data_IF_669743699499
#
_entry.id   IF_669743699499
#
_cell.length_a   1.000
_cell.length_b   1.000
_cell.length_c   1.000
_cell.angle_alpha   90.00
_cell.angle_beta   90.00
_cell.angle_gamma   90.00
#
_symmetry.space_group_name_H-M   'P 1'
#
loop_
_entity.id
_entity.type
_entity.pdbx_description
1 polymer ?
#
# COMPACT_ATOMS: atom_id res chain seq x y z
N UNK A 1 9.92 -3.60 15.12
CA UNK A 1 10.55 -4.07 14.21
C UNK A 1 10.33 -3.37 12.79
N UNK A 2 11.28 -2.72 12.25
CA UNK A 2 11.52 -1.72 10.78
C UNK A 2 12.29 -3.03 9.91
N UNK A 3 11.65 -3.23 8.42
CA UNK A 3 12.62 -3.96 7.60
C UNK A 3 12.57 -3.50 6.61
N UNK A 4 13.21 -3.13 5.98
CA UNK A 4 13.69 -2.92 4.52
C UNK A 4 13.78 -4.09 3.85
N UNK A 5 12.94 -5.09 3.10
CA UNK A 5 12.98 -6.15 2.47
C UNK A 5 13.95 -5.84 1.21
N UNK A 6 13.17 -5.67 0.15
CA UNK A 6 14.11 -5.70 -1.12
C UNK A 6 13.51 -4.40 -2.06
N UNK A 7 14.06 -3.53 -2.86
CA UNK A 7 13.51 -2.57 -3.56
C UNK A 7 12.56 -1.55 -3.10
N UNK A 8 11.45 -1.46 -3.19
CA UNK A 8 10.66 -0.35 -2.06
C UNK A 8 9.72 -1.34 -1.51
N UNK A 9 9.59 -2.66 -1.18
CA UNK A 9 8.98 -3.17 -0.19
C UNK A 9 9.25 -2.78 1.50
N UNK A 10 8.70 -2.52 2.17
CA UNK A 10 9.14 -1.83 3.78
C UNK A 10 7.97 -2.68 4.61
N UNK A 11 8.44 -3.35 5.50
CA UNK A 11 7.38 -3.79 6.46
C UNK A 11 7.76 -2.63 7.87
N UNK A 12 6.65 -2.34 8.70
CA UNK A 12 6.71 -2.14 10.23
C UNK A 12 6.20 -2.71 10.81
N UNK A 13 6.42 -3.05 12.24
CA UNK A 13 5.86 -3.90 13.14
C UNK A 13 5.39 -3.74 14.24
N UNK A 14 5.19 -2.70 14.80
CA UNK A 14 5.23 -1.47 15.92
C UNK A 14 3.48 -1.87 16.21
N UNK A 15 3.00 -2.47 17.39
CA UNK A 15 1.75 -2.63 17.17
C UNK A 15 0.49 -2.98 16.38
N UNK A 16 0.57 -2.74 15.26
CA UNK A 16 0.42 -2.91 13.50
C UNK A 16 1.48 -3.36 12.97
N UNK A 17 0.67 -4.39 12.08
CA UNK A 17 2.04 -4.97 11.03
C UNK A 17 1.27 -4.41 9.68
N UNK A 18 2.58 -3.28 9.33
CA UNK A 18 1.99 -2.69 7.99
C UNK A 18 3.11 -2.86 6.56
N UNK A 19 2.66 -3.43 5.70
CA UNK A 19 3.41 -3.78 4.87
C UNK A 19 3.43 -2.46 3.52
N UNK A 20 4.26 -1.80 2.72
CA UNK A 20 4.83 -0.67 1.67
C UNK A 20 4.81 -1.21 0.25
N UNK A 21 4.13 -1.42 -0.51
CA UNK A 21 4.86 -2.00 -2.07
C UNK A 21 5.59 -3.53 -1.82
N UNK A 22 4.91 -4.73 -0.96
CA UNK A 22 4.92 -6.02 -0.11
C UNK A 22 5.50 -6.71 -1.89
N UNK A 23 7.10 -6.83 -1.53
CA UNK A 23 7.59 -8.05 -3.37
C UNK A 23 8.26 -8.98 -2.69
N UNK A 24 8.35 -10.14 -3.21
CA UNK A 24 8.87 -11.78 -2.96
C UNK A 24 9.09 -11.33 -1.27
N UNK A 25 8.17 -12.05 -0.66
CA UNK A 25 8.52 -12.55 0.30
C UNK A 25 7.12 -13.61 0.42
N UNK A 26 7.52 -14.66 1.73
CA UNK A 26 7.54 -15.98 1.83
C UNK A 26 5.88 -15.11 2.87
N UNK A 27 5.04 -16.17 2.98
CA UNK A 27 3.76 -16.67 3.58
C UNK A 27 3.93 -16.60 5.27
N UNK A 28 3.06 -15.32 5.34
CA UNK A 28 3.23 -14.85 7.00
C UNK A 28 1.83 -14.81 7.56
N UNK A 29 0.90 -14.39 6.51
CA UNK A 29 -0.73 -14.08 6.82
C UNK A 29 -0.83 -13.12 7.70
N UNK A 30 -0.13 -12.58 8.20
CA UNK A 30 0.11 -11.40 9.35
C UNK A 30 -0.35 -9.65 9.14
N UNK A 31 -0.56 -9.21 8.03
CA UNK A 31 -0.39 -7.91 7.42
C UNK A 31 -1.86 -7.53 7.75
N UNK A 32 -1.59 -6.32 8.89
CA UNK A 32 -2.76 -5.30 9.20
C UNK A 32 -3.15 -4.41 8.34
N UNK A 33 -2.41 -4.02 7.60
CA UNK A 33 -2.47 -2.69 6.37
C UNK A 33 -1.46 -3.67 5.06
N UNK A 34 -1.95 -2.99 4.09
CA UNK A 34 -1.08 -2.81 3.24
C UNK A 34 -1.38 -1.69 1.87
N UNK A 35 0.20 -0.92 2.38
CA UNK A 35 -0.17 -0.20 1.35
C UNK A 35 0.90 0.06 0.27
N UNK A 36 0.01 0.47 -1.29
CA UNK A 36 0.00 0.15 -2.64
C UNK A 36 0.70 1.67 -3.39
N UNK A 37 1.49 1.88 -4.09
CA UNK A 37 1.74 3.09 -4.15
C UNK A 37 1.26 3.35 -5.72
N UNK A 38 1.60 2.22 -6.42
CA UNK A 38 1.26 2.08 -7.92
C UNK A 38 1.09 0.74 -8.34
N UNK A 39 0.12 0.45 -9.58
CA UNK A 39 -0.03 -1.14 -10.08
C UNK A 39 1.31 -1.56 -10.26
N UNK A 40 2.15 -1.67 -10.36
CA UNK A 40 3.26 -2.23 -11.04
C UNK A 40 3.63 -3.25 -10.77
N UNK A 41 4.18 -4.08 -11.38
CA UNK A 41 4.20 -5.92 -10.95
C UNK A 41 5.57 -5.50 -9.80
N UNK A 42 6.25 -4.72 -10.02
CA UNK A 42 7.43 -4.32 -9.13
C UNK A 42 7.33 -3.70 -7.37
N UNK A 43 5.77 -3.63 -7.72
CA UNK A 43 5.23 -2.59 -6.41
C UNK A 43 3.86 -2.99 -5.46
N UNK A 44 3.18 -3.84 -6.59
CA UNK A 44 1.97 -3.97 -6.92
C UNK A 44 2.16 -6.51 -6.64
N UNK A 45 3.16 -6.86 -6.30
CA UNK A 45 3.12 -8.33 -6.35
C UNK A 45 1.63 -9.15 -5.83
N UNK A 46 0.93 -9.42 -6.39
CA UNK A 46 -0.21 -10.47 -6.07
C UNK A 46 -0.09 -11.24 -5.45
N UNK A 47 1.13 -11.99 -5.80
CA UNK A 47 1.29 -13.31 -4.97
C UNK A 47 1.94 -13.10 -3.46
N UNK A 48 2.52 -12.23 -3.44
CA UNK A 48 3.27 -11.86 -2.38
C UNK A 48 1.90 -11.23 -1.06
N UNK A 49 1.10 -10.13 -1.85
CA UNK A 49 0.15 -9.55 -1.37
C UNK A 49 -1.04 -11.08 -0.41
N UNK A 50 -1.14 -11.76 -1.52
CA UNK A 50 -1.98 -12.87 -0.76
C UNK A 50 -1.10 -13.69 0.25
N UNK A 51 0.22 -13.91 0.27
CA UNK A 51 1.47 -14.32 0.76
C UNK A 51 0.74 -13.51 2.32
N UNK A 52 0.36 -12.44 2.84
CA UNK A 52 0.61 -11.54 3.64
C UNK A 52 -0.75 -11.37 4.03
N UNK A 53 -1.99 -11.83 2.94
CA UNK A 53 -2.98 -11.23 3.48
C UNK A 53 -3.79 -12.59 4.32
N UNK A 54 -4.58 -11.98 5.63
CA UNK A 54 -5.42 -12.05 6.02
C UNK A 54 -6.86 -12.03 6.60
N UNK A 55 -8.02 -12.71 7.16
CA UNK A 55 -9.29 -12.52 7.00
C UNK A 55 -9.65 -10.69 7.33
N UNK A 56 -8.75 -9.93 8.21
CA UNK A 56 -8.29 -8.55 8.48
C UNK A 56 -7.96 -7.44 7.50
N UNK A 57 -7.26 -7.99 6.96
CA UNK A 57 -6.09 -7.36 6.44
C UNK A 57 -6.55 -5.94 5.48
N UNK A 58 -6.87 -4.87 5.34
CA UNK A 58 -7.31 -4.23 4.80
C UNK A 58 -5.97 -3.54 3.61
N UNK A 59 -6.39 -3.21 2.56
CA UNK A 59 -5.75 -2.76 1.34
C UNK A 59 -5.61 -1.30 0.86
N UNK A 60 -4.80 -0.67 0.72
CA UNK A 60 -4.82 1.29 0.19
C UNK A 60 -3.93 0.95 -0.87
N UNK A 61 -4.54 1.34 -1.81
CA UNK A 61 -3.77 2.31 -2.80
C UNK A 61 -4.03 3.18 -3.99
N UNK A 62 -4.13 3.17 -4.98
CA UNK A 62 -4.28 3.81 -6.10
C UNK A 62 -6.11 3.32 -6.54
N UNK A 63 -6.66 3.91 -7.33
CA UNK A 63 -8.15 3.87 -7.91
C UNK A 63 -7.88 1.94 -8.76
N UNK A 64 -6.44 2.24 -9.57
CA UNK A 64 -6.54 0.82 -10.27
C UNK A 64 -5.79 -0.34 -9.54
N UNK A 65 -5.71 -0.08 -8.20
CA UNK A 65 -5.93 -1.62 -7.71
C UNK A 65 -6.57 -2.07 -7.25
N UNK A 66 -8.06 -1.65 -7.45
CA UNK A 66 -9.40 -1.65 -7.05
C UNK A 66 -9.96 -3.35 -7.70
N UNK A 67 -9.96 -3.17 -8.76
CA UNK A 67 -10.47 -4.31 -9.89
C UNK A 67 -10.08 -5.90 -9.01
N UNK A 68 -8.06 -5.48 -8.98
CA UNK A 68 -7.18 -6.45 -9.07
C UNK A 68 -7.46 -6.93 -7.44
N UNK A 69 -7.41 -6.23 -6.41
CA UNK A 69 -7.97 -6.35 -4.97
C UNK A 69 -9.21 -7.32 -4.85
N UNK A 70 -10.21 -6.79 -5.27
CA UNK A 70 -11.45 -8.04 -5.63
C UNK A 70 -11.07 -8.89 -5.84
N UNK A 71 -10.61 -9.36 -6.99
CA UNK A 71 -10.33 -10.27 -8.25
C UNK A 71 -9.45 -10.94 -6.73
N UNK A 72 -7.83 -10.45 -5.93
CA UNK A 72 -7.60 -11.07 -5.18
C UNK A 72 -8.56 -11.57 -3.72
N UNK A 73 -9.88 -11.36 -4.23
CA UNK A 73 -10.62 -11.75 -2.57
C UNK A 73 -10.79 -10.79 -1.51
N UNK A 74 -10.65 -9.75 -1.27
CA UNK A 74 -10.44 -8.26 -0.52
C UNK A 74 -12.36 -8.35 -0.63
N UNK A 75 -12.92 -8.35 0.69
CA UNK A 75 -14.39 -7.81 0.35
C UNK A 75 -14.04 -5.80 0.05
N UNK A 76 -15.07 -5.40 -0.75
CA UNK A 76 -14.90 -3.84 -0.65
C UNK A 76 -15.04 -3.08 0.58
N UNK A 77 -15.37 -3.48 2.02
CA UNK A 77 -14.95 -2.48 2.76
C UNK A 77 -13.43 -2.67 3.52
N UNK A 78 -13.07 -3.59 2.65
CA UNK A 78 -11.27 -3.97 3.28
C UNK A 78 -10.60 -3.22 2.16
N UNK A 79 -10.94 -2.39 0.99
CA UNK A 79 -10.27 -1.80 0.12
C UNK A 79 -10.70 -0.31 0.31
N UNK A 80 -9.55 0.57 0.56
CA UNK A 80 -9.49 2.08 0.82
C UNK A 80 -8.61 2.73 -0.78
N UNK A 81 -9.44 2.86 -1.56
CA UNK A 81 -8.86 3.57 -2.44
C UNK A 81 -8.35 5.26 -1.84
N UNK A 82 -7.21 5.71 -2.54
CA UNK A 82 -6.76 6.89 -1.92
C UNK A 82 -6.40 7.84 -3.36
N UNK A 83 -5.75 9.40 -3.11
CA UNK A 83 -6.01 10.17 -4.15
C UNK A 83 -4.78 11.48 -3.82
N UNK A 84 -3.70 12.10 -4.45
CA UNK A 84 -2.74 12.48 -4.74
C UNK A 84 -2.89 14.18 -3.38
N UNK A 85 -2.78 14.68 -2.73
CA UNK A 85 -2.71 15.51 -1.91
C UNK A 85 -3.97 15.75 -0.94
N UNK A 86 -4.34 14.17 -0.26
CA UNK A 86 -5.46 14.59 0.22
C UNK A 86 -5.42 13.42 1.69
N UNK A 87 -5.72 13.54 2.84
CA UNK A 87 -5.59 13.28 4.08
C UNK A 87 -6.30 11.97 4.30
N UNK A 88 -6.10 10.93 5.28
CA UNK A 88 -6.76 10.27 5.53
C UNK A 88 -7.05 9.46 6.63
N UNK A 89 -7.84 9.28 7.34
CA UNK A 89 -7.68 8.52 8.71
C UNK A 89 -8.29 6.98 8.62
N UNK A 90 -7.57 6.38 9.05
CA UNK A 90 -7.39 4.40 8.99
C UNK A 90 -7.45 3.95 10.38
N UNK A 91 -8.68 3.95 11.02
CA UNK A 91 -8.44 3.54 12.29
C UNK A 91 -7.91 4.57 13.22
N UNK A 92 -6.80 3.95 14.20
CA UNK A 92 -5.51 4.84 15.21
C UNK A 92 -5.09 5.56 14.10
N UNK A 93 -4.20 5.65 12.64
CA UNK A 93 -3.56 6.05 12.27
C UNK A 93 -4.25 7.26 11.07
N UNK A 94 -3.65 8.08 11.25
CA UNK A 94 -3.60 8.63 9.22
C UNK A 94 -2.15 9.63 8.77
N UNK A 95 -2.70 9.15 7.60
CA UNK A 95 -1.84 9.37 6.70
C UNK A 95 -2.01 10.40 5.35
N UNK A 96 -1.08 11.00 5.15
CA UNK A 96 -1.24 12.02 3.84
C UNK A 96 -0.38 11.41 2.55
N UNK A 97 -1.53 11.65 1.59
CA UNK A 97 -1.14 11.35 0.11
C UNK A 97 -0.46 12.29 -0.28
N UNK A 98 1.00 12.12 -1.34
CA UNK A 98 2.00 13.05 -1.92
C UNK A 98 1.59 12.58 -3.39
N UNK A 99 1.47 13.06 -4.66
CA UNK A 99 1.49 12.78 -5.77
C UNK A 99 2.69 12.24 -6.35
N UNK A 100 2.84 10.89 -7.06
CA UNK A 100 4.07 10.43 -7.40
C UNK A 100 3.97 10.71 -9.15
N UNK A 101 4.45 11.00 -9.67
CA UNK A 101 4.27 11.21 -11.06
C UNK A 101 5.77 11.64 -11.65
N UNK A 102 6.22 11.65 -12.89
CA UNK A 102 6.90 12.60 -13.80
C UNK A 102 6.66 13.61 -14.14
N UNK A 103 7.34 14.91 -13.97
CA UNK A 103 7.16 16.06 -15.01
C UNK A 103 7.35 16.10 -16.47
N UNK A 104 8.69 15.13 -16.87
CA UNK A 104 9.20 15.70 -18.51
C UNK A 104 9.27 14.02 -18.91
N UNK A 105 8.28 13.26 -18.56
CA UNK A 105 8.55 11.51 -19.23
C UNK A 105 7.27 11.26 -19.02
N UNK A 106 6.88 10.68 -20.77
CA UNK A 106 5.80 9.58 -20.62
C UNK A 106 5.13 8.51 -20.21
N UNK A 107 5.55 8.65 -18.88
CA UNK A 107 5.00 7.09 -18.26
C UNK A 107 5.34 7.39 -16.78
N UNK A 108 4.31 7.18 -15.66
CA UNK A 108 3.65 7.69 -14.66
C UNK A 108 3.25 8.81 -14.53
N UNK A 109 2.26 9.06 -15.69
CA UNK A 109 2.21 10.23 -15.97
C UNK A 109 0.55 10.96 -14.76
N UNK A 110 0.83 12.84 -14.45
CA UNK A 110 0.20 13.00 -13.26
C UNK A 110 -1.52 12.62 -13.22
N UNK A 111 -1.90 11.96 -14.20
CA UNK A 111 -3.56 11.46 -14.39
C UNK A 111 -3.80 10.61 -14.05
N UNK A 112 -2.68 9.73 -13.78
CA UNK A 112 -2.82 7.89 -13.09
C UNK A 112 -3.27 8.23 -11.57
N UNK A 113 -3.00 9.88 -11.30
CA UNK A 113 -3.14 9.88 -9.81
C UNK A 113 -2.44 8.56 -8.80
N UNK A 114 -0.88 8.34 -9.23
CA UNK A 114 -0.51 7.66 -8.19
C UNK A 114 0.15 8.04 -7.16
N UNK A 115 0.11 7.69 -6.01
CA UNK A 115 0.65 8.10 -5.12
C UNK A 115 1.88 7.70 -4.25
N UNK A 116 2.47 8.79 -2.86
CA UNK A 116 3.29 8.35 -2.27
C UNK A 116 2.66 8.39 -1.16
N UNK A 117 3.20 7.88 0.62
CA UNK A 117 2.49 8.24 1.85
C UNK A 117 3.53 8.47 2.95
N UNK A 118 2.74 9.63 3.51
CA UNK A 118 3.64 9.96 4.48
C UNK A 118 2.36 9.84 5.51
N UNK A 119 3.12 9.20 6.73
CA UNK A 119 2.94 8.44 8.29
C UNK A 119 3.78 9.00 9.38
N UNK A 120 3.00 9.46 10.50
CA UNK A 120 3.39 9.17 11.75
C UNK A 120 3.35 7.82 11.87
N UNK A 121 4.15 7.01 12.64
CA UNK A 121 4.18 5.66 12.85
C UNK A 121 4.89 5.52 14.42
N UNK A 122 4.42 5.49 15.70
CA UNK A 122 4.85 5.31 16.82
C UNK A 122 5.90 6.75 16.86
N UNK A 123 5.40 8.07 16.71
CA UNK A 123 6.15 9.10 17.05
C UNK A 123 7.63 8.99 16.04
N UNK A 124 7.70 8.50 14.79
CA UNK A 124 8.32 8.62 13.78
C UNK A 124 7.67 9.01 11.95
N UNK A 125 7.84 10.22 11.96
CA UNK A 125 7.00 10.42 10.10
C UNK A 125 8.56 9.95 9.45
#
# INVERSE_FOLDING_TARGET
MFDINIQSSIRFDVDKVIYFDPIKLDERHDADYIFITHPHYDHFDKETILNLKNDYTKIIGPKDIYEDALEMGFSEDKIMTVMPNETYDLDDMNFKCVPAYNIDKPYHLKEYNWVGYVMEIAGII
#
